data_IF_372493103831
#
_entry.id   IF_372493103831
#
_cell.length_a   1.000
_cell.length_b   1.000
_cell.length_c   1.000
_cell.angle_alpha   90.00
_cell.angle_beta   90.00
_cell.angle_gamma   90.00
#
_symmetry.space_group_name_H-M   'P 1'
#
loop_
_entity.id
_entity.type
_entity.pdbx_description
1 polymer ?
#
# COMPACT_ATOMS: atom_id res chain seq x y z
N UNK A 1 -36.26 -48.12 -52.16
CA UNK A 1 -35.80 -48.16 -50.59
C UNK A 1 -34.40 -47.94 -50.28
N UNK A 2 -34.55 -46.10 -50.49
CA UNK A 2 -33.28 -45.25 -50.25
C UNK A 2 -32.34 -46.08 -49.00
N UNK A 3 -30.66 -46.68 -49.68
CA UNK A 3 -30.29 -46.49 -47.80
C UNK A 3 -29.93 -45.43 -47.40
N UNK A 4 -30.00 -45.29 -46.07
CA UNK A 4 -29.73 -43.98 -45.37
C UNK A 4 -28.13 -44.71 -44.24
N UNK A 5 -27.04 -44.14 -44.86
CA UNK A 5 -25.66 -44.07 -45.21
C UNK A 5 -25.82 -43.19 -43.23
N UNK A 6 -25.83 -43.48 -42.35
CA UNK A 6 -25.56 -42.63 -41.06
C UNK A 6 -23.64 -42.96 -40.92
N UNK A 7 -23.12 -41.37 -41.56
CA UNK A 7 -21.84 -41.10 -41.01
C UNK A 7 -21.53 -40.87 -39.28
N UNK A 8 -21.29 -41.57 -38.84
CA UNK A 8 -20.82 -41.34 -37.65
C UNK A 8 -19.26 -40.66 -37.93
N UNK A 9 -19.04 -39.33 -37.72
CA UNK A 9 -18.13 -38.99 -37.59
C UNK A 9 -17.68 -38.18 -36.16
N UNK A 10 -17.83 -38.82 -35.08
CA UNK A 10 -17.98 -38.55 -33.65
C UNK A 10 -16.21 -38.25 -33.20
N UNK A 11 -15.07 -38.29 -34.54
CA UNK A 11 -14.18 -38.61 -33.80
C UNK A 11 -13.04 -37.10 -34.43
N UNK A 12 -13.66 -36.36 -34.65
CA UNK A 12 -13.03 -35.20 -35.30
C UNK A 12 -13.10 -33.80 -34.22
N UNK A 13 -13.69 -33.65 -33.22
CA UNK A 13 -14.23 -32.54 -32.38
C UNK A 13 -13.23 -32.31 -31.07
N UNK A 14 -12.65 -33.27 -30.90
CA UNK A 14 -12.03 -33.36 -29.63
C UNK A 14 -10.38 -32.94 -29.54
N UNK A 15 -10.01 -32.54 -30.24
CA UNK A 15 -8.45 -31.76 -30.71
C UNK A 15 -8.44 -30.25 -30.78
N UNK A 16 -8.90 -29.24 -30.28
CA UNK A 16 -8.27 -27.77 -29.70
C UNK A 16 -8.94 -27.30 -28.84
N UNK A 17 -9.26 -28.05 -27.69
CA UNK A 17 -8.95 -27.33 -26.31
C UNK A 17 -7.79 -26.91 -26.27
N UNK A 18 -7.30 -25.77 -26.35
CA UNK A 18 -5.43 -25.08 -26.22
C UNK A 18 -5.64 -25.51 -24.68
N UNK A 19 -5.38 -25.80 -24.10
CA UNK A 19 -4.73 -25.94 -23.07
C UNK A 19 -4.08 -24.40 -22.85
N UNK A 20 -4.60 -23.21 -23.15
CA UNK A 20 -4.23 -22.49 -22.52
C UNK A 20 -4.09 -22.34 -21.03
N UNK A 21 -3.10 -22.94 -20.76
CA UNK A 21 -2.23 -23.12 -19.00
C UNK A 21 -2.85 -21.84 -18.44
N UNK A 22 -4.18 -22.04 -17.32
CA UNK A 22 -4.18 -20.99 -16.46
C UNK A 22 -2.73 -21.42 -15.67
N UNK A 23 -1.88 -20.11 -16.34
CA UNK A 23 -0.92 -19.76 -15.83
C UNK A 23 -1.21 -18.68 -14.54
N UNK A 24 -1.51 -19.93 -13.57
CA UNK A 24 -1.57 -19.33 -11.97
C UNK A 24 -0.79 -18.30 -11.53
N UNK A 25 -1.26 -16.95 -12.01
CA UNK A 25 -0.08 -15.94 -11.82
C UNK A 25 0.59 -15.95 -10.29
N UNK A 26 1.82 -16.29 -10.22
CA UNK A 26 2.68 -15.98 -9.33
C UNK A 26 1.91 -14.55 -8.34
N UNK A 27 1.57 -14.85 -7.30
CA UNK A 27 1.96 -13.41 -6.19
C UNK A 27 2.64 -12.45 -6.53
N UNK A 28 2.32 -11.08 -7.12
CA UNK A 28 3.91 -10.08 -7.27
C UNK A 28 4.82 -9.97 -6.04
N UNK A 29 5.67 -9.80 -5.72
CA UNK A 29 6.46 -9.27 -4.91
C UNK A 29 6.18 -7.45 -4.93
N UNK A 30 6.32 -6.84 -3.61
CA UNK A 30 6.13 -5.35 -3.47
C UNK A 30 7.07 -4.62 -4.23
N UNK A 31 8.21 -5.13 -4.63
CA UNK A 31 9.50 -4.58 -5.53
C UNK A 31 8.71 -4.92 -7.28
N UNK A 32 7.91 -5.47 -7.54
CA UNK A 32 7.42 -5.61 -8.89
C UNK A 32 6.27 -4.59 -9.10
N UNK A 33 6.08 -4.30 -7.86
CA UNK A 33 4.54 -3.87 -7.33
C UNK A 33 5.06 -1.57 -7.70
N UNK A 34 6.12 -1.30 -8.03
CA UNK A 34 6.98 -0.06 -7.77
C UNK A 34 6.97 0.15 -6.15
N UNK A 35 7.39 -0.68 -5.16
CA UNK A 35 7.26 -0.27 -3.87
C UNK A 35 8.78 0.01 -3.49
N UNK A 36 9.13 1.10 -2.96
CA UNK A 36 10.28 1.62 -2.94
C UNK A 36 11.01 0.63 -2.29
N UNK A 37 12.58 1.09 -2.35
CA UNK A 37 13.49 -0.29 -2.16
C UNK A 37 13.76 -0.58 -0.42
N UNK A 38 13.88 0.73 0.20
CA UNK A 38 13.69 0.37 1.97
C UNK A 38 12.06 0.40 2.19
N UNK A 39 11.15 0.41 1.90
CA UNK A 39 10.03 -0.32 2.19
C UNK A 39 9.63 -1.78 1.94
N UNK A 40 10.62 -2.23 0.97
CA UNK A 40 10.35 -3.70 0.49
C UNK A 40 11.29 -4.36 1.38
N UNK A 41 12.23 -3.67 2.11
CA UNK A 41 13.48 -3.87 3.10
C UNK A 41 12.74 -4.25 4.50
N UNK A 42 11.80 -3.66 4.96
CA UNK A 42 11.07 -3.29 5.91
C UNK A 42 9.81 -4.56 5.89
N UNK A 43 9.58 -4.26 4.74
CA UNK A 43 8.25 -5.64 4.87
C UNK A 43 8.85 -7.16 4.61
N UNK A 44 9.97 -7.18 3.70
CA UNK A 44 10.69 -8.46 3.85
C UNK A 44 11.12 -9.12 5.18
N UNK A 45 12.06 -8.29 6.28
CA UNK A 45 11.92 -8.71 7.37
C UNK A 45 10.88 -8.52 8.13
N UNK A 46 9.47 -8.44 7.74
CA UNK A 46 8.17 -8.78 8.74
C UNK A 46 7.56 -10.01 8.02
N UNK A 47 8.60 -10.45 6.87
CA UNK A 47 8.23 -11.92 6.41
C UNK A 47 7.05 -11.57 5.01
N UNK A 48 6.83 -10.42 4.74
CA UNK A 48 5.74 -10.16 3.98
C UNK A 48 6.52 -9.61 2.39
N UNK A 49 6.52 -11.12 1.66
CA UNK A 49 7.68 -10.90 0.44
C UNK A 49 6.80 -10.33 -0.99
N UNK A 50 5.55 -10.87 -0.95
CA UNK A 50 4.54 -10.78 -1.68
C UNK A 50 3.16 -10.23 -1.70
N UNK A 51 2.75 -9.27 -2.39
CA UNK A 51 1.14 -8.67 -2.13
C UNK A 51 0.09 -9.66 -2.25
N UNK A 52 -0.76 -9.41 -1.53
CA UNK A 52 -2.43 -9.88 -1.04
C UNK A 52 -2.61 -9.83 -2.58
N UNK A 53 -3.88 -9.59 -3.58
CA UNK A 53 -4.92 -9.41 -4.47
C UNK A 53 -4.82 -7.85 -4.56
N UNK A 54 -5.92 -7.46 -3.19
CA UNK A 54 -5.83 -5.68 -3.11
C UNK A 54 -4.94 -5.11 -3.41
N UNK A 55 -3.72 -5.44 -2.84
CA UNK A 55 -2.35 -4.95 -2.55
C UNK A 55 -2.06 -4.69 -4.06
N UNK A 56 -1.84 -5.53 -4.82
CA UNK A 56 -1.57 -5.64 -6.13
C UNK A 56 -1.79 -4.74 -7.22
N UNK A 57 -3.60 -4.84 -6.65
CA UNK A 57 -4.49 -4.11 -7.94
C UNK A 57 -4.44 -2.50 -7.42
N UNK A 58 -4.09 -2.05 -6.03
CA UNK A 58 -4.28 -1.01 -5.49
C UNK A 58 -2.86 0.06 -5.83
N UNK A 59 -1.63 -0.85 -5.43
CA UNK A 59 -0.34 -0.42 -5.14
C UNK A 59 0.12 0.61 -6.56
N UNK A 60 0.17 -0.07 -7.73
CA UNK A 60 0.80 0.96 -8.70
C UNK A 60 0.06 2.05 -9.00
N UNK A 61 -1.26 1.90 -8.74
CA UNK A 61 -1.89 3.55 -8.81
C UNK A 61 -1.99 4.61 -7.85
N UNK A 62 -1.82 3.98 -6.69
CA UNK A 62 -1.75 4.67 -5.86
C UNK A 62 -0.58 5.21 -5.00
N UNK A 63 0.65 4.60 -5.60
CA UNK A 63 1.80 4.95 -5.88
C UNK A 63 2.18 6.02 -7.01
N UNK A 64 1.61 6.06 -7.97
CA UNK A 64 1.69 6.95 -9.33
C UNK A 64 0.74 8.05 -8.23
N UNK A 65 0.21 8.52 -7.54
CA UNK A 65 -0.73 9.55 -6.96
C UNK A 65 -2.05 9.62 -6.89
N UNK A 66 -2.67 8.22 -8.10
CA UNK A 66 -4.14 8.30 -7.82
C UNK A 66 -5.10 8.30 -6.81
N UNK A 67 -6.14 8.48 -6.94
CA UNK A 67 -7.28 8.66 -5.84
C UNK A 67 -7.71 7.13 -5.87
N UNK A 68 -7.94 6.44 -4.82
CA UNK A 68 -8.18 4.89 -4.73
C UNK A 68 -9.56 4.41 -3.72
N UNK A 69 -10.41 3.81 -4.57
CA UNK A 69 -11.23 3.28 -3.57
C UNK A 69 -11.35 1.71 -4.02
N UNK A 70 -10.81 1.37 -2.65
CA UNK A 70 -10.72 -0.25 -2.65
C UNK A 70 -11.57 -0.81 -1.54
N UNK A 71 -12.04 -1.73 -1.76
CA UNK A 71 -13.02 -2.80 -0.80
C UNK A 71 -12.18 -4.15 -0.94
N UNK A 72 -12.57 -4.51 0.54
CA UNK A 72 -11.94 -5.39 0.82
C UNK A 72 -12.68 -6.53 2.04
N UNK A 73 -12.17 -8.32 1.89
CA UNK A 73 -12.54 -8.14 3.29
C UNK A 73 -11.45 -8.15 4.49
N UNK A 74 -11.84 -8.44 5.72
CA UNK A 74 -11.35 -7.76 6.91
C UNK A 74 -9.71 -9.13 6.67
N UNK A 75 -8.77 -8.88 7.09
CA UNK A 75 -7.76 -9.63 6.32
C UNK A 75 -7.27 -9.76 5.23
N UNK A 76 -7.86 -8.98 4.22
CA UNK A 76 -7.26 -9.10 3.10
C UNK A 76 -5.95 -8.58 2.62
N UNK A 77 -5.60 -7.62 3.65
CA UNK A 77 -4.71 -6.81 3.69
C UNK A 77 -4.62 -5.58 3.23
N UNK A 78 -5.72 -4.63 3.54
CA UNK A 78 -6.03 -3.59 3.54
C UNK A 78 -5.28 -2.17 3.76
N UNK A 79 -5.03 -2.64 4.89
CA UNK A 79 -4.17 -1.84 5.68
C UNK A 79 -2.42 -1.24 4.98
N UNK A 80 -2.20 -2.25 4.54
CA UNK A 80 -0.76 -2.15 3.84
C UNK A 80 -0.93 -1.35 2.50
N UNK A 81 -1.90 -2.03 2.01
CA UNK A 81 -2.75 -1.11 0.99
C UNK A 81 -3.02 0.39 0.32
N UNK A 82 -2.60 1.04 1.56
CA UNK A 82 -2.65 2.38 1.57
C UNK A 82 -1.70 2.96 2.49
N UNK A 83 -1.02 2.49 3.15
CA UNK A 83 -0.40 2.48 4.38
C UNK A 83 0.95 2.50 3.77
N UNK A 84 1.58 1.59 2.81
CA UNK A 84 2.50 1.73 1.78
C UNK A 84 2.66 3.15 1.08
N UNK A 85 1.55 3.26 0.03
CA UNK A 85 1.75 4.33 -0.42
C UNK A 85 1.80 6.06 0.78
N UNK A 86 1.11 6.14 1.49
CA UNK A 86 1.42 7.05 2.25
C UNK A 86 2.37 7.29 2.55
N UNK A 87 3.58 6.37 3.18
CA UNK A 87 4.51 6.74 3.63
C UNK A 87 5.47 6.63 2.73
N UNK A 88 5.04 6.07 1.35
CA UNK A 88 6.10 6.36 0.25
C UNK A 88 6.40 7.66 -0.17
N UNK A 89 5.24 8.30 -0.37
CA UNK A 89 5.08 9.68 -0.77
C UNK A 89 5.31 10.73 0.61
N UNK A 90 5.01 10.57 1.55
CA UNK A 90 5.55 11.29 2.95
C UNK A 90 6.83 11.32 2.89
N UNK A 91 7.96 10.16 2.55
CA UNK A 91 9.11 9.75 2.14
C UNK A 91 9.78 10.48 1.75
N UNK A 92 9.16 10.76 0.01
CA UNK A 92 9.40 11.88 -0.87
C UNK A 92 9.88 13.07 -0.84
N UNK A 93 10.75 13.55 0.00
CA UNK A 93 11.11 15.04 0.88
C UNK A 93 12.17 15.39 -0.17
N UNK A 94 11.62 16.23 -0.77
CA UNK A 94 13.02 17.16 -1.52
C UNK A 94 13.93 17.82 -1.25
N UNK A 95 15.55 17.38 -1.03
CA UNK A 95 16.12 18.63 -0.19
C UNK A 95 15.81 19.69 0.29
N UNK A 96 15.43 20.61 -0.14
CA UNK A 96 14.52 21.74 0.39
C UNK A 96 13.84 21.35 1.47
N UNK A 97 12.68 20.18 1.28
CA UNK A 97 11.35 20.24 2.72
C UNK A 97 12.01 19.48 3.42
N UNK A 98 13.54 18.72 2.99
CA UNK A 98 14.40 18.18 4.78
C UNK A 98 14.90 18.89 5.45
N UNK A 99 15.61 20.05 5.25
CA UNK A 99 15.82 21.22 5.65
C UNK A 99 14.82 21.69 6.29
N UNK A 100 13.75 22.31 5.53
CA UNK A 100 12.39 22.60 6.49
C UNK A 100 11.69 21.96 7.28
N UNK A 101 11.77 20.45 7.16
CA UNK A 101 11.18 19.39 8.46
C UNK A 101 12.44 19.81 9.58
N UNK A 102 13.94 19.62 9.27
CA UNK A 102 14.72 19.71 10.43
C UNK A 102 14.17 20.89 11.22
N UNK A 103 14.29 21.97 10.74
CA UNK A 103 14.02 23.36 11.38
C UNK A 103 12.53 23.05 12.16
N UNK A 104 11.58 22.84 11.57
CA UNK A 104 10.25 22.56 12.23
C UNK A 104 10.28 21.38 13.55
N UNK A 105 11.00 20.56 12.96
CA UNK A 105 11.42 19.83 14.71
C UNK A 105 11.83 20.55 15.47
N UNK A 106 13.20 21.48 15.54
CA UNK A 106 13.39 22.16 16.07
C UNK A 106 12.42 23.25 16.65
N UNK A 107 11.87 23.71 16.33
CA UNK A 107 10.54 24.73 16.43
C UNK A 107 9.70 23.56 17.31
N UNK A 108 9.30 22.49 17.01
CA UNK A 108 8.28 21.74 17.75
C UNK A 108 8.92 21.74 18.80
N UNK A 109 10.31 21.16 18.93
CA UNK A 109 10.83 21.10 20.44
C UNK A 109 10.65 22.18 21.08
N UNK A 110 11.45 23.43 20.62
CA UNK A 110 11.33 24.42 21.52
C UNK A 110 10.25 24.86 22.27
N UNK A 111 9.23 24.81 21.40
CA UNK A 111 7.65 25.03 21.91
C UNK A 111 7.18 24.24 23.29
N UNK A 112 7.82 22.95 23.09
CA UNK A 112 7.28 21.89 24.00
C UNK A 112 8.66 21.45 25.00
N UNK A 113 9.08 22.83 24.77
CA UNK A 113 10.35 23.37 26.14
C UNK A 113 9.64 24.04 26.98
N UNK A 114 9.34 24.99 26.27
CA UNK A 114 8.63 26.47 26.57
C UNK A 114 7.19 26.68 26.92
N UNK A 115 6.25 25.58 26.50
CA UNK A 115 5.11 25.74 27.08
C UNK A 115 4.84 25.09 28.35
N UNK A 116 5.64 24.60 29.39
CA UNK A 116 5.20 24.51 30.47
C UNK A 116 4.40 25.42 31.21
N UNK A 117 4.66 27.02 30.61
CA UNK A 117 4.31 28.27 31.28
C UNK A 117 2.75 28.71 30.66
N UNK A 118 3.21 29.13 29.39
CA UNK A 118 2.09 29.87 28.52
C UNK A 118 1.67 29.39 27.23
N UNK A 119 0.28 28.85 27.56
CA UNK A 119 -0.66 28.43 26.07
C UNK A 119 -1.13 29.60 25.27
N UNK A 120 -0.19 29.77 24.58
CA UNK A 120 -0.75 30.81 23.44
C UNK A 120 -1.21 29.80 22.14
N UNK A 121 -2.64 29.43 22.40
CA UNK A 121 -2.42 27.58 21.42
C UNK A 121 -2.96 28.76 20.03
N UNK A 122 -2.77 29.57 19.51
CA UNK A 122 -2.78 30.17 18.39
C UNK A 122 -2.02 30.71 17.25
N UNK A 123 -0.48 30.65 18.11
CA UNK A 123 0.37 30.68 16.83
C UNK A 123 0.75 29.10 15.92
N UNK A 124 0.69 27.95 16.71
CA UNK A 124 1.24 27.13 15.91
C UNK A 124 0.62 25.96 16.02
N UNK A 125 -0.15 26.01 14.77
CA UNK A 125 -1.19 24.88 14.32
C UNK A 125 -0.12 23.83 13.52
N UNK A 126 0.17 22.62 13.91
CA UNK A 126 1.10 21.26 13.16
C UNK A 126 0.06 21.24 11.88
N UNK A 127 0.74 21.10 10.39
CA UNK A 127 0.39 20.73 9.66
C UNK A 127 0.92 19.40 9.38
N UNK A 128 -0.53 18.57 9.62
CA UNK A 128 -0.50 17.25 9.28
C UNK A 128 -0.72 16.74 7.79
N UNK A 129 0.90 16.16 7.24
CA UNK A 129 0.82 16.10 5.89
C UNK A 129 0.60 14.67 4.94
N UNK A 130 -0.30 13.88 6.01
CA UNK A 130 -1.07 12.69 5.82
C UNK A 130 -1.91 12.09 6.89
N UNK A 131 -3.31 11.68 6.72
CA UNK A 131 -4.54 12.10 7.45
C UNK A 131 -4.90 10.52 7.06
N UNK A 132 -5.10 9.67 8.38
CA UNK A 132 -5.91 8.53 8.06
C UNK A 132 -7.29 8.94 9.48
N UNK A 133 -8.14 8.23 8.49
CA UNK A 133 -9.27 8.21 9.36
C UNK A 133 -10.05 7.35 9.89
N UNK A 134 -10.13 6.41 10.60
CA UNK A 134 -10.90 5.20 11.58
C UNK A 134 -12.12 5.74 12.22
N UNK A 135 -13.37 4.49 12.19
CA UNK A 135 -14.42 4.19 13.25
C UNK A 135 -14.18 4.31 14.28
N UNK A 136 -13.18 3.31 14.50
CA UNK A 136 -13.11 3.05 16.03
C UNK A 136 -11.34 2.99 16.48
N UNK A 137 -11.22 3.73 17.71
CA UNK A 137 -9.99 3.63 18.61
C UNK A 137 -9.16 2.37 18.08
N UNK A 138 -10.11 1.03 18.81
CA UNK A 138 -8.85 -0.06 18.38
C UNK A 138 -8.39 -0.08 16.58
N UNK A 139 -9.51 0.22 16.08
CA UNK A 139 -9.03 0.28 14.18
C UNK A 139 -7.56 1.23 14.02
N UNK A 140 -7.89 2.28 14.45
CA UNK A 140 -6.99 3.41 14.77
C UNK A 140 -5.82 2.65 15.09
N UNK A 141 -5.28 2.28 16.33
CA UNK A 141 -4.20 1.80 16.73
C UNK A 141 -3.53 0.65 16.21
N UNK A 142 -4.27 -0.54 15.54
CA UNK A 142 -3.84 -1.28 14.42
C UNK A 142 -3.27 -0.78 13.56
N UNK A 143 -3.86 -0.03 12.47
CA UNK A 143 -3.02 1.27 11.38
C UNK A 143 -1.99 1.28 11.71
N UNK A 144 -2.00 2.02 13.10
CA UNK A 144 -0.55 2.87 13.73
C UNK A 144 0.58 1.50 13.47
N UNK A 145 0.25 0.64 14.02
CA UNK A 145 0.94 -0.63 14.50
C UNK A 145 1.87 -0.96 13.01
N UNK A 146 0.83 -1.13 12.11
CA UNK A 146 1.61 -1.36 11.00
C UNK A 146 2.28 0.20 10.32
N UNK A 147 1.45 1.25 10.40
CA UNK A 147 2.06 2.16 9.94
C UNK A 147 3.27 2.32 10.72
N UNK A 148 3.95 2.30 11.75
CA UNK A 148 5.43 2.69 12.34
C UNK A 148 6.58 2.35 12.01
N UNK A 149 6.55 1.01 11.76
CA UNK A 149 7.64 0.33 11.40
C UNK A 149 7.88 0.98 9.85
N UNK A 150 6.88 1.29 8.81
CA UNK A 150 7.02 1.92 7.76
C UNK A 150 7.80 2.76 7.65
N UNK A 151 7.10 3.95 8.72
CA UNK A 151 7.43 5.16 8.42
C UNK A 151 8.96 5.50 9.04
N UNK A 152 9.38 4.39 10.06
CA UNK A 152 10.63 4.59 10.61
C UNK A 152 12.19 4.79 9.90
N UNK A 153 11.60 4.32 8.73
CA UNK A 153 12.61 3.86 7.61
C UNK A 153 13.05 5.34 6.81
N UNK A 154 12.61 6.12 7.43
CA UNK A 154 12.58 7.69 6.79
C UNK A 154 13.01 8.68 7.84
N UNK A 155 12.82 8.17 8.76
CA UNK A 155 13.74 8.97 10.23
C UNK A 155 14.93 8.37 10.70
N UNK A 156 15.66 8.04 9.65
CA UNK A 156 17.29 7.25 9.76
C UNK A 156 18.08 8.00 9.27
#
# INVERSE_FOLDING_TARGET
MPDTAVIENEDALAADFDEAGEEEERPQTFAELGVPGPLVRVLAADGKKTAFPIQADTLPDSLAGRDILGRGRTGSGKTLAFSIPLVARLGEVDADEYENMSQFRHEVEQVRKGHAEERRADDFLPHPRGLVLAPTRELANQINDVLMPLAQMYRS
#
